data_IF_379475209930
#
_entry.id   IF_379475209930
#
_cell.length_a   1.000
_cell.length_b   1.000
_cell.length_c   1.000
_cell.angle_alpha   90.00
_cell.angle_beta   90.00
_cell.angle_gamma   90.00
#
_symmetry.space_group_name_H-M   'P 1'
#
loop_
_entity.id
_entity.type
_entity.pdbx_description
1 polymer ?
#
# COMPACT_ATOMS: atom_id res chain seq x y z
N UNK A 1 19.74 36.12 -15.03
CA UNK A 1 18.78 35.24 -14.23
C UNK A 1 17.70 35.59 -14.73
N UNK A 2 16.94 34.87 -15.01
CA UNK A 2 15.61 35.31 -15.82
C UNK A 2 14.38 35.37 -13.98
N UNK A 3 13.61 36.74 -14.80
CA UNK A 3 12.00 37.25 -13.72
C UNK A 3 11.94 35.26 -13.24
N UNK A 4 11.57 34.75 -13.69
CA UNK A 4 11.03 33.45 -13.78
C UNK A 4 12.20 32.65 -12.69
N UNK A 5 13.63 32.70 -12.71
CA UNK A 5 14.30 31.86 -11.57
C UNK A 5 14.55 32.50 -10.21
N UNK A 6 14.94 33.68 -9.92
CA UNK A 6 14.47 34.81 -9.23
C UNK A 6 13.10 34.36 -8.49
N UNK A 7 11.37 34.13 -9.03
CA UNK A 7 10.72 33.81 -8.26
C UNK A 7 10.79 31.99 -7.71
N UNK A 8 11.51 31.67 -8.67
CA UNK A 8 11.34 30.00 -8.15
C UNK A 8 12.14 29.69 -7.31
N UNK A 9 13.48 30.63 -7.06
CA UNK A 9 14.51 30.08 -6.24
C UNK A 9 14.50 31.06 -4.85
N UNK A 10 13.19 32.47 -4.63
CA UNK A 10 12.61 32.17 -3.49
C UNK A 10 11.64 31.76 -3.07
N UNK A 11 10.65 31.18 -4.11
CA UNK A 11 9.55 30.03 -3.39
C UNK A 11 10.61 28.83 -2.99
N UNK A 12 11.40 28.48 -3.37
CA UNK A 12 12.48 27.33 -3.01
C UNK A 12 12.80 27.50 -1.44
N UNK A 13 13.07 28.66 -1.59
CA UNK A 13 13.37 29.24 0.26
C UNK A 13 12.68 29.58 1.58
N UNK A 14 10.91 29.66 0.98
CA UNK A 14 10.25 29.98 1.89
C UNK A 14 9.23 28.83 1.97
N UNK A 15 9.32 27.82 0.41
CA UNK A 15 8.76 26.45 0.72
C UNK A 15 9.89 25.62 1.09
N UNK A 16 9.87 24.63 2.35
CA UNK A 16 10.60 23.50 1.95
C UNK A 16 11.38 23.31 0.77
N UNK A 17 12.37 22.39 0.45
CA UNK A 17 12.70 21.85 -0.93
C UNK A 17 11.83 21.13 -1.64
N UNK A 18 11.52 20.05 -0.79
CA UNK A 18 10.72 19.14 -1.06
C UNK A 18 9.12 19.36 -1.46
N UNK A 19 8.83 20.86 -1.42
CA UNK A 19 7.79 21.14 -2.10
C UNK A 19 7.51 21.79 -3.25
N UNK A 20 9.02 21.59 -4.02
CA UNK A 20 9.20 22.01 -5.26
C UNK A 20 10.39 21.34 -6.04
N UNK A 21 9.60 20.47 -6.04
CA UNK A 21 10.18 19.18 -6.98
C UNK A 21 10.98 19.11 -8.51
N UNK A 22 11.61 18.84 -9.34
CA UNK A 22 11.70 19.27 -10.83
C UNK A 22 11.25 17.46 -11.34
N UNK A 23 10.38 18.50 -11.74
CA UNK A 23 9.32 17.20 -12.87
C UNK A 23 10.30 15.98 -13.34
N UNK A 24 11.25 16.27 -13.52
CA UNK A 24 12.40 15.15 -14.36
C UNK A 24 13.04 14.42 -13.09
N UNK A 25 12.48 14.26 -11.71
CA UNK A 25 12.87 14.09 -10.92
C UNK A 25 11.83 13.06 -10.28
N UNK A 26 10.69 13.27 -10.40
CA UNK A 26 9.21 12.44 -9.57
C UNK A 26 9.70 11.20 -10.61
N UNK A 27 10.04 10.27 -9.72
CA UNK A 27 10.19 8.84 -9.85
C UNK A 27 8.41 8.23 -9.72
N UNK A 28 8.12 7.72 -10.61
CA UNK A 28 6.88 6.98 -10.72
C UNK A 28 6.96 6.15 -9.78
N UNK A 29 6.12 6.33 -8.71
CA UNK A 29 6.32 5.51 -7.61
C UNK A 29 5.92 4.39 -8.00
N UNK A 30 5.94 3.40 -6.58
CA UNK A 30 5.99 1.73 -6.85
C UNK A 30 4.32 1.78 -7.08
N UNK A 31 4.06 0.68 -7.90
CA UNK A 31 2.63 0.26 -7.92
C UNK A 31 2.28 -0.95 -7.53
N UNK A 32 0.81 -1.43 -7.06
CA UNK A 32 0.37 -2.95 -7.41
C UNK A 32 -0.15 -3.30 -8.92
N UNK A 33 0.32 -4.86 -9.27
CA UNK A 33 0.00 -4.36 -10.74
C UNK A 33 -1.18 -5.10 -10.51
N UNK A 34 -2.00 -5.12 -11.31
CA UNK A 34 -3.66 -5.61 -11.69
C UNK A 34 -3.05 -7.11 -12.28
N UNK A 35 -3.92 -8.27 -12.77
CA UNK A 35 -3.67 -9.45 -13.34
C UNK A 35 -4.02 -9.53 -14.81
N UNK A 36 -4.98 -8.23 -15.00
CA UNK A 36 -5.46 -7.61 -16.07
C UNK A 36 -4.06 -7.05 -17.01
N UNK A 37 -3.61 -7.80 -18.03
CA UNK A 37 -2.64 -6.93 -19.08
C UNK A 37 -3.72 -5.37 -19.55
N UNK A 38 -4.68 -5.33 -19.91
CA UNK A 38 -5.18 -4.20 -20.23
C UNK A 38 -5.36 -3.04 -19.26
N UNK A 39 -5.79 -3.55 -17.91
CA UNK A 39 -5.80 -2.55 -16.83
C UNK A 39 -4.55 -2.20 -16.66
N UNK A 40 -3.40 -2.98 -16.50
CA UNK A 40 -1.84 -2.30 -16.60
C UNK A 40 -1.66 -1.42 -17.15
N UNK A 41 -1.94 -1.60 -18.37
CA UNK A 41 -1.87 -0.75 -19.71
C UNK A 41 -2.25 0.19 -19.05
N UNK A 42 -3.20 0.46 -18.96
CA UNK A 42 -4.52 1.64 -18.97
C UNK A 42 -4.04 2.39 -17.33
N UNK A 43 -3.43 1.73 -16.62
CA UNK A 43 -3.31 2.52 -15.32
C UNK A 43 -1.82 2.76 -15.19
N UNK A 44 -0.73 2.82 -16.33
CA UNK A 44 0.58 2.46 -16.09
C UNK A 44 1.11 1.69 -15.67
N UNK A 45 1.21 0.34 -15.59
CA UNK A 45 1.38 -0.41 -14.30
C UNK A 45 0.97 -0.64 -13.23
N UNK A 46 -0.66 -0.49 -12.70
CA UNK A 46 -1.79 -0.74 -12.04
C UNK A 46 -1.70 0.69 -10.76
N UNK A 47 -2.22 -0.33 -9.57
CA UNK A 47 -2.46 1.05 -8.85
C UNK A 47 -1.16 1.68 -8.18
N UNK A 48 -1.41 2.88 -7.92
CA UNK A 48 -0.14 3.72 -7.25
C UNK A 48 -0.06 3.22 -5.19
N UNK A 49 1.03 2.95 -5.17
CA UNK A 49 1.62 2.80 -3.27
C UNK A 49 1.66 4.24 -3.23
N UNK A 50 0.74 4.35 -1.71
CA UNK A 50 0.85 5.77 -0.83
C UNK A 50 -0.03 6.79 -1.56
N UNK A 51 -1.32 6.09 -2.01
CA UNK A 51 -2.29 7.34 -2.59
C UNK A 51 -3.91 6.14 -2.12
N UNK A 52 -4.32 7.00 -1.96
CA UNK A 52 -5.64 6.34 -2.15
C UNK A 52 -6.19 6.34 -3.81
N UNK A 53 -6.98 5.41 -3.52
CA UNK A 53 -7.63 4.94 -5.16
C UNK A 53 -9.06 4.49 -5.03
N UNK A 54 -10.07 5.25 -5.82
CA UNK A 54 -11.13 4.53 -5.57
C UNK A 54 -11.86 3.68 -6.95
N UNK A 55 -12.40 2.83 -6.51
CA UNK A 55 -13.25 2.08 -7.70
C UNK A 55 -14.47 2.55 -7.68
N UNK A 56 -15.27 3.12 -8.93
CA UNK A 56 -16.61 3.14 -8.75
C UNK A 56 -17.09 2.77 -10.33
N UNK A 57 -18.64 2.53 -10.28
CA UNK A 57 -19.41 1.84 -11.21
C UNK A 57 -20.32 1.17 -11.08
N UNK A 58 -21.17 0.54 -11.96
CA UNK A 58 -22.26 -0.14 -11.69
C UNK A 58 -22.59 -1.39 -10.45
N UNK A 59 -23.18 -1.62 -10.06
CA UNK A 59 -23.71 -2.98 -9.17
C UNK A 59 -23.11 -4.18 -10.37
N UNK A 60 -22.33 -5.25 -9.69
CA UNK A 60 -21.80 -6.36 -10.58
C UNK A 60 -20.61 -6.06 -11.70
N UNK A 61 -20.36 -4.77 -11.77
CA UNK A 61 -19.34 -4.11 -12.39
C UNK A 61 -17.81 -4.77 -12.13
N UNK A 62 -17.09 -5.36 -10.62
CA UNK A 62 -16.25 -6.14 -10.87
C UNK A 62 -15.48 -5.50 -9.92
N UNK A 63 -15.81 -4.24 -9.16
CA UNK A 63 -15.48 -3.67 -8.08
C UNK A 63 -13.75 -4.67 -7.26
N UNK A 64 -15.44 -4.99 -6.77
CA UNK A 64 -15.00 -5.99 -5.40
C UNK A 64 -13.75 -7.14 -5.71
N UNK A 65 -14.11 -7.34 -7.30
CA UNK A 65 -13.06 -8.62 -8.09
C UNK A 65 -12.05 -8.02 -7.44
N UNK A 66 -11.53 -6.34 -8.76
CA UNK A 66 -10.50 -6.16 -8.54
C UNK A 66 -9.79 -6.04 -7.48
N UNK A 67 -10.55 -5.25 -6.54
CA UNK A 67 -10.06 -5.14 -5.16
C UNK A 67 -9.26 -6.72 -4.64
N UNK A 68 -9.91 -7.73 -4.66
CA UNK A 68 -9.48 -8.96 -4.20
C UNK A 68 -8.27 -8.95 -5.25
N UNK A 69 -8.20 -9.10 -6.63
CA UNK A 69 -7.03 -9.19 -7.81
C UNK A 69 -6.01 -8.15 -7.10
N UNK A 70 -6.03 -7.01 -6.63
CA UNK A 70 -5.18 -6.10 -6.18
C UNK A 70 -4.42 -6.71 -5.01
N UNK A 71 -5.29 -7.32 -3.70
CA UNK A 71 -4.49 -7.87 -2.65
C UNK A 71 -3.93 -9.13 -3.10
N UNK A 72 -4.34 -10.05 -4.01
CA UNK A 72 -3.46 -11.11 -4.47
C UNK A 72 -2.05 -10.46 -5.34
N UNK A 73 -2.03 -9.75 -5.93
CA UNK A 73 -0.75 -8.56 -6.37
C UNK A 73 0.09 -8.54 -5.52
N UNK A 74 -0.32 -7.45 -4.48
CA UNK A 74 0.40 -7.19 -3.62
C UNK A 74 1.24 -7.74 -1.77
N UNK A 75 0.49 -9.03 -2.25
CA UNK A 75 1.08 -9.79 -1.02
C UNK A 75 2.66 -10.49 -1.71
N UNK A 76 2.89 -11.27 -2.77
CA UNK A 76 3.96 -11.06 -3.03
C UNK A 76 5.42 -10.04 -2.89
N UNK A 77 4.43 -8.93 -3.30
CA UNK A 77 5.54 -7.62 -3.70
C UNK A 77 5.75 -7.60 -2.29
N UNK A 78 4.93 -7.08 -1.25
CA UNK A 78 5.22 -7.09 0.71
C UNK A 78 6.02 -8.12 0.84
N UNK A 79 6.03 -9.78 0.52
CA UNK A 79 7.00 -10.53 0.94
C UNK A 79 8.25 -10.35 0.42
N UNK A 80 8.36 -9.81 -0.68
CA UNK A 80 9.51 -9.91 -1.02
C UNK A 80 10.61 -8.35 -0.92
N UNK A 81 9.91 -7.49 -0.12
CA UNK A 81 10.22 -6.33 0.26
C UNK A 81 11.09 -6.36 1.59
N UNK A 82 10.09 -7.32 2.58
CA UNK A 82 10.72 -8.14 3.84
C UNK A 82 11.43 -9.12 3.64
N UNK A 83 11.86 -9.57 2.66
CA UNK A 83 12.74 -10.94 2.80
C UNK A 83 14.20 -9.68 2.03
N UNK A 84 14.15 -8.99 1.23
CA UNK A 84 14.88 -8.06 1.28
C UNK A 84 15.72 -7.43 2.13
N UNK A 85 15.01 -6.38 2.50
CA UNK A 85 14.90 -5.66 3.71
C UNK A 85 15.67 -6.82 5.12
N UNK A 86 15.00 -7.77 5.49
CA UNK A 86 15.61 -8.93 6.52
C UNK A 86 17.48 -9.06 5.78
N UNK A 87 17.60 -9.36 4.68
CA UNK A 87 18.78 -9.70 3.99
C UNK A 87 19.57 -8.47 4.06
N UNK A 88 19.19 -7.32 3.94
CA UNK A 88 20.06 -6.13 4.04
C UNK A 88 20.42 -5.84 5.35
N UNK A 89 19.20 -6.12 5.88
CA UNK A 89 20.15 -5.64 7.94
C UNK A 89 20.95 -6.50 8.24
N UNK A 90 20.63 -7.94 7.87
CA UNK A 90 21.58 -9.08 8.07
C UNK A 90 23.25 -8.67 7.83
N UNK A 91 23.52 -8.26 5.91
CA UNK A 91 24.70 -7.42 5.99
C UNK A 91 24.91 -6.72 6.79
N UNK A 92 24.54 -5.31 7.42
CA UNK A 92 24.42 -4.51 8.34
C UNK A 92 25.10 -5.27 9.63
N UNK A 93 24.16 -5.85 10.48
CA UNK A 93 24.22 -6.47 11.32
C UNK A 93 25.53 -7.42 11.48
N UNK A 94 25.98 -7.62 10.78
CA UNK A 94 27.63 -8.74 10.63
C UNK A 94 28.75 -7.50 10.75
N UNK A 95 28.61 -6.30 10.35
CA UNK A 95 29.16 -5.10 10.66
C UNK A 95 30.09 -4.55 11.87
N UNK A 96 28.47 -5.26 12.93
CA UNK A 96 28.78 -5.17 14.11
C UNK A 96 27.65 -3.79 15.00
N UNK A 97 26.50 -3.32 13.91
CA UNK A 97 26.06 -2.20 14.02
C UNK A 97 24.37 -3.05 14.66
N UNK A 98 24.49 -2.75 16.31
CA UNK A 98 23.41 -3.05 17.18
C UNK A 98 21.84 -2.49 16.43
N UNK A 99 21.87 -1.34 15.98
CA UNK A 99 20.72 -0.81 15.33
C UNK A 99 20.04 -1.73 14.59
N UNK A 100 20.95 -2.46 13.74
CA UNK A 100 20.09 -3.19 12.65
C UNK A 100 19.92 -4.33 12.87
N UNK A 101 20.98 -5.04 13.74
CA UNK A 101 20.24 -6.28 14.47
C UNK A 101 18.74 -6.26 14.97
N UNK A 102 18.57 -5.29 15.93
CA UNK A 102 17.19 -5.05 16.50
C UNK A 102 15.97 -4.58 15.58
N UNK A 103 16.60 -3.95 14.74
CA UNK A 103 15.53 -4.14 13.66
C UNK A 103 14.95 -5.44 12.93
N UNK A 104 16.50 -5.56 12.50
CA UNK A 104 15.82 -7.09 11.61
C UNK A 104 14.88 -7.92 12.64
N UNK A 105 15.90 -8.47 14.07
CA UNK A 105 14.29 -9.00 14.77
C UNK A 105 12.98 -8.41 14.82
N UNK A 106 12.95 -7.33 15.20
CA UNK A 106 11.58 -6.60 15.19
C UNK A 106 10.53 -7.06 13.47
N UNK A 107 11.39 -7.56 12.61
CA UNK A 107 10.66 -7.06 11.16
C UNK A 107 10.40 -8.79 11.14
N UNK A 108 11.36 -9.91 11.67
CA UNK A 108 11.08 -11.17 12.04
C UNK A 108 10.08 -11.88 12.76
N UNK A 109 9.61 -10.66 13.81
CA UNK A 109 8.48 -11.01 14.39
C UNK A 109 7.20 -10.28 14.05
N UNK A 110 7.02 -8.89 13.48
CA UNK A 110 6.26 -8.70 12.31
C UNK A 110 5.87 -9.51 11.41
N UNK A 111 6.21 -10.20 10.71
CA UNK A 111 6.45 -10.41 9.38
C UNK A 111 6.04 -9.77 8.18
N UNK A 112 5.94 -10.13 6.72
CA UNK A 112 5.42 -9.16 6.00
C UNK A 112 4.32 -8.12 5.93
N UNK A 113 4.21 -6.88 5.48
CA UNK A 113 3.16 -6.29 5.49
C UNK A 113 2.01 -6.89 5.11
N UNK A 114 0.69 -6.09 6.31
CA UNK A 114 -0.63 -7.32 5.89
C UNK A 114 -1.18 -6.10 5.08
N UNK A 115 -2.22 -7.17 4.41
CA UNK A 115 -3.39 -6.38 4.06
C UNK A 115 -4.89 -6.57 4.96
N UNK A 116 -5.00 -5.63 4.60
CA UNK A 116 -6.66 -5.37 5.51
C UNK A 116 -7.92 -5.30 4.80
N UNK A 117 -9.39 -6.15 5.00
CA UNK A 117 -10.08 -6.01 4.21
C UNK A 117 -10.81 -5.69 5.03
N UNK A 118 -11.80 -4.73 4.87
CA UNK A 118 -12.80 -4.14 5.61
C UNK A 118 -14.05 -4.29 4.64
N UNK A 119 -14.82 -5.29 5.04
CA UNK A 119 -16.13 -5.83 4.18
C UNK A 119 -17.47 -4.94 4.93
N UNK A 120 -17.94 -3.64 4.49
CA UNK A 120 -19.00 -3.02 5.23
C UNK A 120 -20.05 -3.55 4.66
N UNK A 121 -20.34 -4.15 3.63
CA UNK A 121 -21.54 -5.12 2.76
C UNK A 121 -21.72 -6.31 3.45
N UNK A 122 -20.77 -6.77 4.00
CA UNK A 122 -20.71 -8.47 4.26
C UNK A 122 -21.00 -9.32 3.27
N UNK A 123 -20.62 -8.89 2.29
CA UNK A 123 -20.34 -9.73 0.80
C UNK A 123 -18.89 -9.98 0.23
N UNK A 124 -17.81 -10.44 0.76
CA UNK A 124 -16.95 -10.81 0.49
C UNK A 124 -17.18 -12.62 1.00
N UNK A 125 -16.56 -13.42 -0.62
CA UNK A 125 -17.06 -15.09 -0.18
C UNK A 125 -15.37 -15.15 -0.54
N UNK A 126 -14.59 -15.65 0.88
CA UNK A 126 -13.47 -16.49 0.57
C UNK A 126 -12.86 -17.92 -0.19
N UNK A 127 -14.40 -18.08 -0.82
CA UNK A 127 -14.24 -19.20 -1.48
C UNK A 127 -14.01 -18.65 -3.17
N UNK A 128 -14.83 -17.60 -3.28
CA UNK A 128 -14.52 -16.60 -4.81
C UNK A 128 -12.63 -16.23 -4.62
N UNK A 129 -12.41 -15.42 -3.47
CA UNK A 129 -11.30 -15.03 -3.41
C UNK A 129 -10.26 -15.93 -3.53
N UNK A 130 -10.30 -17.13 -2.68
CA UNK A 130 -9.19 -18.38 -3.24
C UNK A 130 -9.61 -18.90 -4.59
N UNK A 131 -10.39 -18.40 -5.20
CA UNK A 131 -10.39 -18.97 -7.06
C UNK A 131 -9.57 -18.01 -7.63
N UNK A 132 -9.74 -16.59 -7.29
CA UNK A 132 -8.53 -16.06 -7.97
C UNK A 132 -7.60 -16.11 -7.31
N UNK A 133 -7.00 -16.75 -6.04
CA UNK A 133 -5.70 -17.32 -5.73
C UNK A 133 -5.33 -16.18 -4.42
N UNK A 134 -6.05 -15.73 -4.10
CA UNK A 134 -5.09 -15.08 -2.63
C UNK A 134 -6.06 -16.69 -1.83
N UNK A 135 -4.74 -16.66 -0.17
CA UNK A 135 -4.61 -17.50 0.36
C UNK A 135 -5.31 -16.99 1.98
N UNK A 136 -6.17 -17.71 2.25
CA UNK A 136 -6.70 -16.85 3.86
C UNK A 136 -5.43 -16.28 4.66
N UNK A 137 -4.39 -17.04 4.87
CA UNK A 137 -3.69 -16.06 5.62
C UNK A 137 -2.90 -15.28 5.34
N UNK A 138 -3.08 -14.81 4.20
CA UNK A 138 -2.60 -13.41 3.25
C UNK A 138 -3.06 -12.18 3.18
N UNK A 139 -4.27 -12.08 4.02
CA UNK A 139 -5.33 -11.27 4.05
C UNK A 139 -5.98 -11.33 5.29
N UNK A 140 -6.14 -10.15 6.08
CA UNK A 140 -7.39 -10.05 7.14
C UNK A 140 -8.66 -9.11 6.36
N UNK A 141 -9.58 -9.89 7.25
CA UNK A 141 -11.21 -9.68 6.94
C UNK A 141 -11.64 -8.84 8.08
N UNK A 142 -11.74 -7.47 8.06
CA UNK A 142 -12.67 -6.95 9.13
C UNK A 142 -14.38 -6.83 8.66
N UNK A 143 -15.43 -7.12 9.30
CA UNK A 143 -16.60 -7.08 9.02
C UNK A 143 -17.45 -6.28 10.20
N UNK A 144 -16.75 -5.12 10.13
CA UNK A 144 -17.22 -4.62 11.45
C UNK A 144 -18.92 -5.00 11.60
N UNK A 145 -19.82 -4.45 12.71
CA UNK A 145 -21.42 -4.71 13.14
C UNK A 145 -21.39 -3.19 13.02
N UNK A 146 -22.78 -2.73 13.09
CA UNK A 146 -23.06 -1.47 12.62
C UNK A 146 -22.60 -0.24 13.33
N UNK A 147 -21.53 -0.04 13.13
CA UNK A 147 -20.26 1.14 13.22
C UNK A 147 -20.03 2.26 12.62
N UNK A 148 -20.32 3.57 12.99
CA UNK A 148 -19.88 4.38 12.35
C UNK A 148 -19.08 4.85 11.45
N UNK A 149 -19.08 5.31 10.66
CA UNK A 149 -17.86 5.71 9.63
C UNK A 149 -16.81 6.30 9.60
N UNK A 150 -16.60 6.90 11.04
CA UNK A 150 -15.56 7.96 11.47
C UNK A 150 -14.74 7.11 12.69
N UNK A 151 -15.54 5.59 13.10
CA UNK A 151 -14.61 4.59 14.30
C UNK A 151 -13.92 3.94 12.96
N UNK A 152 -14.46 3.39 12.07
CA UNK A 152 -14.15 2.26 11.07
C UNK A 152 -12.92 3.65 10.56
N UNK A 153 -12.50 4.57 10.17
CA UNK A 153 -11.55 5.42 9.46
C UNK A 153 -10.37 5.74 10.42
N UNK A 154 -10.91 5.80 12.11
CA UNK A 154 -10.05 5.85 12.95
C UNK A 154 -9.22 4.65 13.39
N UNK A 155 -9.77 3.52 13.47
CA UNK A 155 -9.35 2.32 13.24
C UNK A 155 -8.03 1.94 12.74
N UNK A 156 -8.56 2.28 10.71
CA UNK A 156 -7.53 2.38 9.64
C UNK A 156 -6.38 3.08 10.25
N UNK A 157 -6.67 4.24 10.88
CA UNK A 157 -5.78 5.33 10.96
C UNK A 157 -4.68 4.08 12.01
N UNK A 158 -5.32 4.14 12.99
CA UNK A 158 -4.22 3.62 14.25
C UNK A 158 -3.53 2.26 13.55
N UNK A 159 -3.76 1.32 12.65
CA UNK A 159 -3.67 0.06 12.25
C UNK A 159 -2.33 0.70 11.46
N UNK A 160 -2.64 1.26 10.18
CA UNK A 160 -2.06 2.04 9.48
C UNK A 160 -0.88 2.85 10.08
N UNK A 161 -0.84 3.64 11.38
CA UNK A 161 0.27 3.77 12.24
C UNK A 161 1.49 2.82 12.66
N UNK A 162 0.75 1.89 12.89
CA UNK A 162 1.80 0.34 13.51
C UNK A 162 2.89 0.64 12.54
N UNK A 163 2.48 0.60 10.89
CA UNK A 163 4.04 0.44 10.27
C UNK A 163 3.24 -0.98 9.22
N UNK A 164 2.84 -1.53 9.91
CA UNK A 164 2.75 -3.56 9.72
C UNK A 164 1.44 -3.36 8.46
N UNK A 165 0.91 -2.88 8.13
CA UNK A 165 -0.27 -2.56 7.35
C UNK A 165 0.20 -1.86 5.99
N UNK A 166 0.40 -2.57 4.76
CA UNK A 166 0.68 -2.47 3.35
C UNK A 166 -0.17 -1.70 2.29
N UNK A 167 -1.31 -2.73 2.26
CA UNK A 167 -2.76 -2.21 1.66
C UNK A 167 -3.97 -2.26 2.71
N UNK A 168 -4.78 -0.98 2.63
CA UNK A 168 -6.32 -1.37 3.33
C UNK A 168 -7.14 -1.57 1.83
N UNK A 169 -8.10 -2.15 2.42
CA UNK A 169 -9.76 -2.08 1.02
C UNK A 169 -10.39 -1.94 1.88
N UNK A 170 -10.85 -0.97 1.49
CA UNK A 170 -12.56 -0.63 2.09
C UNK A 170 -13.66 -0.92 1.13
N UNK A 171 -14.43 -2.34 1.08
CA UNK A 171 -15.81 -2.45 0.43
C UNK A 171 -17.32 -2.43 1.28
N UNK A 172 -17.94 -1.29 0.84
CA UNK A 172 -17.74 -0.27 0.55
C UNK A 172 -18.77 0.89 0.90
N UNK A 173 -18.60 2.26 0.73
CA UNK A 173 -18.67 3.31 1.26
C UNK A 173 -20.00 3.95 0.94
#
# INVERSE_FOLDING_TARGET
>A
MSLYDDIINKKKKEWSAENLMDGAKQSRGKKIPFSSPLMNWSTYGGIPRDKITEFFGEPGGGKSTSAVDICKNAYPIFKQEHEDRINYLRGVAKTGNKGAAAEMEELMENGPKKILYIDLEHSFDSQWASTIGIKPEEIEIMQPPDVVAEDILQTVQELICTGQVGLVILDSI
#
